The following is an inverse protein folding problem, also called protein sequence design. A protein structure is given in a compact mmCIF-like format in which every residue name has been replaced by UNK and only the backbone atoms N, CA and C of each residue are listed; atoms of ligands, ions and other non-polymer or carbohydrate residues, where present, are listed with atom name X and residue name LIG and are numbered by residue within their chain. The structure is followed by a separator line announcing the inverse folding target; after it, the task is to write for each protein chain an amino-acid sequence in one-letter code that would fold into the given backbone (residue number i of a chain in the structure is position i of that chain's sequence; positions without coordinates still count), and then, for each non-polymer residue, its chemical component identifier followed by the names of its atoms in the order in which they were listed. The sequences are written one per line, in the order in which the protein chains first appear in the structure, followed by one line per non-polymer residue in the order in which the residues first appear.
data_IF_971352162601
#
_entry.id   IF_971352162601
#
_cell.length_a   1.000
_cell.length_b   1.000
_cell.length_c   1.000
_cell.angle_alpha   90.00
_cell.angle_beta   90.00
_cell.angle_gamma   90.00
#
_symmetry.space_group_name_H-M   'P 1'
#
loop_
_entity.id
_entity.type
_entity.pdbx_description
1 polymer ?
#
# COMPACT_ATOMS: atom_id res chain seq x y z
N UNK A 1 83.44 23.32 -8.92
CA UNK A 1 82.28 22.22 -9.28
C UNK A 1 81.14 22.08 -8.56
N UNK A 2 80.78 23.08 -9.77
CA UNK A 2 78.85 22.60 -9.34
C UNK A 2 78.45 21.50 -9.25
N UNK A 3 77.46 21.18 -7.97
CA UNK A 3 76.49 20.00 -7.73
C UNK A 3 75.37 20.32 -8.43
N UNK A 4 74.85 19.75 -9.51
CA UNK A 4 73.08 19.93 -9.94
C UNK A 4 72.23 18.77 -8.91
N UNK A 5 72.09 18.90 -7.63
CA UNK A 5 71.29 17.65 -7.48
C UNK A 5 69.91 18.95 -6.37
N UNK A 6 69.17 18.55 -6.43
CA UNK A 6 67.79 19.11 -5.53
C UNK A 6 67.16 20.08 -5.80
N UNK A 7 67.05 19.81 -7.39
CA UNK A 7 65.83 20.82 -7.80
C UNK A 7 64.71 20.15 -8.23
N UNK A 8 63.83 19.36 -7.35
CA UNK A 8 62.63 18.83 -7.83
C UNK A 8 61.95 18.11 -6.45
N UNK A 9 60.54 18.21 -6.32
CA UNK A 9 59.71 17.94 -5.44
C UNK A 9 59.14 18.67 -4.34
N UNK A 10 58.88 19.86 -4.61
CA UNK A 10 57.71 20.62 -3.95
C UNK A 10 56.25 20.31 -4.33
N UNK A 11 55.83 19.17 -4.36
CA UNK A 11 54.67 18.84 -4.65
C UNK A 11 53.34 18.89 -3.73
N UNK A 12 53.05 20.04 -3.78
CA UNK A 12 51.74 20.16 -3.15
C UNK A 12 50.65 19.60 -3.77
N UNK A 13 50.32 18.64 -2.32
CA UNK A 13 49.47 17.97 -2.37
C UNK A 13 48.23 18.22 -1.68
N UNK A 14 47.73 19.54 -2.73
CA UNK A 14 46.20 19.90 -2.58
C UNK A 14 45.63 18.18 -2.71
N UNK A 15 45.14 17.93 -1.69
CA UNK A 15 44.16 16.98 -1.20
C UNK A 15 42.93 17.81 -1.93
N UNK A 16 42.40 16.73 -2.82
CA UNK A 16 41.12 17.48 -3.48
C UNK A 16 39.99 18.03 -2.53
N UNK A 17 39.87 19.05 -2.64
CA UNK A 17 38.37 19.52 -1.75
C UNK A 17 37.05 18.56 -1.89
N UNK A 18 36.84 17.69 -1.27
CA UNK A 18 35.65 16.81 -1.13
C UNK A 18 34.97 17.93 -1.40
N UNK A 19 34.23 18.10 -2.22
CA UNK A 19 32.83 18.53 -2.67
C UNK A 19 31.61 18.32 -2.19
N UNK A 20 31.38 18.47 -1.34
CA UNK A 20 30.36 17.72 -0.77
C UNK A 20 28.92 18.17 -1.72
N UNK A 21 28.62 17.81 -2.44
CA UNK A 21 27.39 18.15 -2.73
C UNK A 21 26.78 18.67 -1.66
N UNK A 22 25.62 19.44 -2.08
CA UNK A 22 24.79 19.83 -1.23
C UNK A 22 23.87 19.00 -0.81
N UNK A 23 24.02 18.33 0.38
CA UNK A 23 22.83 17.54 0.60
C UNK A 23 21.29 17.87 0.06
N UNK A 24 20.47 17.21 -0.21
CA UNK A 24 19.39 16.89 -0.91
C UNK A 24 18.68 18.01 -0.05
N UNK A 25 18.25 19.36 -0.25
CA UNK A 25 17.58 20.21 0.89
C UNK A 25 15.98 19.68 0.80
N UNK A 26 16.10 18.86 2.10
CA UNK A 26 14.62 18.49 2.18
C UNK A 26 13.78 19.48 2.77
N UNK A 27 12.55 19.63 1.98
CA UNK A 27 11.31 20.17 2.34
C UNK A 27 11.15 19.54 3.63
N UNK A 28 10.99 20.50 4.73
CA UNK A 28 10.83 19.83 6.11
C UNK A 28 8.89 20.32 6.01
N UNK A 29 8.23 20.16 4.88
CA UNK A 29 6.72 20.23 5.16
C UNK A 29 6.52 19.15 4.73
N UNK A 30 7.12 17.75 4.16
CA UNK A 30 6.47 16.81 3.51
C UNK A 30 7.02 15.88 4.60
N UNK A 31 7.10 15.51 5.55
CA UNK A 31 7.02 14.47 7.07
C UNK A 31 8.32 13.66 6.85
N UNK A 32 8.49 12.82 7.54
CA UNK A 32 9.44 11.35 7.36
C UNK A 32 9.15 10.71 6.33
N UNK A 33 10.09 10.16 5.86
CA UNK A 33 10.48 8.60 4.61
C UNK A 33 9.56 7.26 5.53
N UNK A 34 8.99 7.22 5.00
CA UNK A 34 8.10 5.68 5.68
C UNK A 34 8.22 4.74 4.25
N UNK A 35 8.26 3.15 4.79
CA UNK A 35 7.77 2.11 4.01
C UNK A 35 6.77 1.45 4.73
N UNK A 36 5.15 1.10 3.76
CA UNK A 36 4.57 0.29 4.66
C UNK A 36 4.95 -1.34 4.27
N UNK A 37 4.35 -2.02 5.13
CA UNK A 37 4.60 -3.70 5.02
C UNK A 37 3.52 -4.10 4.08
N UNK A 38 4.16 -4.91 2.95
CA UNK A 38 3.22 -5.39 2.03
C UNK A 38 2.52 -6.64 2.87
N UNK A 39 2.84 -7.28 3.50
CA UNK A 39 2.09 -8.42 4.28
C UNK A 39 0.80 -8.09 4.84
N UNK A 40 0.74 -7.34 5.76
CA UNK A 40 -0.36 -6.34 6.55
C UNK A 40 -1.55 -5.76 5.33
N UNK A 41 -0.97 -5.16 4.40
CA UNK A 41 -2.22 -4.29 3.54
C UNK A 41 -2.73 -5.81 2.37
N UNK A 42 -1.67 -7.06 2.31
CA UNK A 42 -2.38 -7.63 1.47
C UNK A 42 -3.53 -8.69 1.76
N UNK A 43 -2.98 -8.87 3.65
CA UNK A 43 -3.60 -9.75 4.55
C UNK A 43 -5.19 -9.05 4.39
N UNK A 44 -5.14 -8.06 4.89
CA UNK A 44 -7.07 -6.91 5.04
C UNK A 44 -7.23 -7.10 2.99
N UNK A 45 -6.38 -6.62 2.40
CA UNK A 45 -7.03 -6.76 0.96
C UNK A 45 -7.88 -8.13 0.48
N UNK A 46 -7.23 -9.28 1.19
CA UNK A 46 -7.61 -10.63 0.72
C UNK A 46 -8.53 -11.38 1.69
N UNK A 47 -8.30 -11.04 2.64
CA UNK A 47 -8.43 -11.91 4.15
C UNK A 47 -10.33 -11.06 4.25
N UNK A 48 -10.12 -10.33 4.42
CA UNK A 48 -11.44 -9.31 5.01
C UNK A 48 -12.92 -9.94 3.91
N UNK A 49 -12.40 -9.83 2.77
CA UNK A 49 -13.25 -9.94 1.88
C UNK A 49 -13.98 -11.38 1.88
N UNK A 50 -13.02 -12.40 2.18
CA UNK A 50 -13.07 -14.17 2.22
C UNK A 50 -13.94 -14.01 3.00
N UNK A 51 -12.79 -13.41 4.20
CA UNK A 51 -14.18 -13.91 5.99
C UNK A 51 -15.69 -13.08 5.98
N UNK A 52 -15.57 -11.93 4.93
CA UNK A 52 -17.47 -11.63 4.72
C UNK A 52 -17.92 -12.67 4.61
N UNK A 53 -17.60 -13.27 3.05
CA UNK A 53 -17.44 -14.63 2.33
C UNK A 53 -18.35 -15.27 2.87
N UNK A 54 -17.60 -16.02 4.15
CA UNK A 54 -17.44 -16.95 5.33
C UNK A 54 -18.47 -16.79 5.87
N UNK A 55 -18.98 -15.15 6.55
CA UNK A 55 -19.97 -15.04 7.39
C UNK A 55 -21.49 -14.95 6.71
N UNK A 56 -21.14 -14.63 5.48
CA UNK A 56 -22.49 -14.62 4.40
C UNK A 56 -22.86 -15.87 4.02
N UNK A 57 -22.09 -16.79 3.92
CA UNK A 57 -22.48 -18.54 3.79
C UNK A 57 -23.84 -18.91 4.05
N UNK A 58 -23.57 -19.32 5.30
CA UNK A 58 -24.74 -19.81 6.42
C UNK A 58 -26.20 -19.24 6.16
N UNK A 59 -26.17 -17.64 6.06
CA UNK A 59 -27.10 -16.58 5.70
C UNK A 59 -27.72 -17.00 4.44
N UNK A 60 -27.34 -16.97 3.70
CA UNK A 60 -27.69 -17.22 2.03
C UNK A 60 -27.91 -18.47 2.00
N UNK A 61 -27.40 -19.09 2.38
CA UNK A 61 -27.93 -21.31 2.29
C UNK A 61 -29.17 -21.32 3.12
N UNK A 62 -29.80 -20.62 4.10
CA UNK A 62 -30.83 -20.48 4.53
C UNK A 62 -31.85 -19.95 4.04
N UNK A 63 -31.61 -18.68 3.24
CA UNK A 63 -32.52 -17.92 2.37
C UNK A 63 -32.69 -18.90 0.98
N UNK A 64 -31.49 -18.81 0.25
CA UNK A 64 -31.84 -19.26 -1.03
C UNK A 64 -30.30 -20.16 -1.30
N UNK A 65 -30.43 -21.38 -0.95
CA UNK A 65 -29.58 -22.57 -1.35
C UNK A 65 -28.83 -22.27 -2.74
N UNK A 66 -29.57 -21.79 -3.89
CA UNK A 66 -29.00 -22.30 -5.30
C UNK A 66 -28.40 -20.90 -5.18
N UNK A 67 -28.11 -19.89 -4.95
CA UNK A 67 -27.44 -18.84 -4.54
C UNK A 67 -26.06 -18.59 -3.78
N UNK A 68 -26.09 -20.02 -3.36
CA UNK A 68 -24.72 -19.73 -2.34
C UNK A 68 -23.42 -19.74 -3.51
N UNK A 69 -23.27 -20.60 -4.91
CA UNK A 69 -22.35 -20.17 -5.86
C UNK A 69 -21.79 -18.72 -6.24
N UNK A 70 -22.77 -17.73 -5.80
CA UNK A 70 -22.58 -16.57 -5.94
C UNK A 70 -21.31 -15.70 -5.06
N UNK A 71 -21.62 -16.33 -4.06
CA UNK A 71 -20.50 -15.26 -2.54
C UNK A 71 -19.09 -15.74 -3.23
N UNK A 72 -18.63 -16.59 -3.62
CA UNK A 72 -16.85 -16.59 -4.33
C UNK A 72 -16.65 -16.08 -5.34
N UNK A 73 -17.51 -15.71 -6.13
CA UNK A 73 -17.55 -14.86 -7.24
C UNK A 73 -17.43 -13.45 -6.68
N UNK A 74 -18.61 -12.98 -6.02
CA UNK A 74 -18.36 -12.03 -5.38
C UNK A 74 -17.11 -11.44 -4.54
N UNK A 75 -16.74 -12.55 -3.52
CA UNK A 75 -15.49 -12.19 -2.45
C UNK A 75 -14.12 -12.13 -3.47
N UNK A 76 -14.12 -12.91 -4.31
CA UNK A 76 -12.83 -13.18 -4.85
C UNK A 76 -12.55 -11.44 -5.78
N UNK A 77 -13.70 -10.99 -6.58
CA UNK A 77 -13.56 -10.10 -7.26
C UNK A 77 -13.11 -8.78 -6.28
N UNK A 78 -13.96 -8.75 -5.64
CA UNK A 78 -13.24 -7.68 -4.85
C UNK A 78 -12.27 -8.09 -4.00
N UNK A 79 -11.76 -8.93 -3.37
CA UNK A 79 -10.10 -9.19 -3.01
C UNK A 79 -9.32 -8.96 -4.73
N UNK A 80 -9.48 -9.06 -5.47
CA UNK A 80 -8.65 -9.49 -6.42
C UNK A 80 -8.64 -7.45 -7.18
N UNK A 81 -9.49 -6.73 -6.69
CA UNK A 81 -9.28 -5.20 -6.83
C UNK A 81 -8.62 -4.42 -5.96
N UNK A 82 -8.96 -5.01 -4.59
CA UNK A 82 -8.24 -4.30 -3.55
C UNK A 82 -6.56 -4.85 -3.57
N UNK A 83 -6.20 -6.62 -3.58
CA UNK A 83 -4.90 -6.78 -3.99
C UNK A 83 -4.37 -5.70 -5.00
N UNK A 84 -5.11 -5.94 -6.30
CA UNK A 84 -4.16 -5.57 -7.27
C UNK A 84 -3.53 -4.27 -7.34
N UNK A 85 -4.90 -3.12 -6.65
CA UNK A 85 -4.77 -1.84 -6.89
C UNK A 85 -3.66 -1.41 -5.62
N UNK A 86 -3.19 -1.98 -4.07
CA UNK A 86 -2.53 -2.55 -3.67
C UNK A 86 -1.06 -3.05 -3.68
N UNK A 87 -0.89 -3.48 -4.77
CA UNK A 87 0.20 -3.99 -5.45
C UNK A 87 0.79 -2.87 -6.80
N UNK A 88 -0.36 -2.32 -7.29
CA UNK A 88 0.66 -0.80 -7.71
C UNK A 88 0.39 -0.13 -7.52
N UNK A 89 0.49 0.52 -5.82
CA UNK A 89 1.04 1.75 -5.42
C UNK A 89 2.77 1.09 -4.74
N UNK A 90 2.77 0.04 -4.93
CA UNK A 90 4.75 -0.69 -4.39
C UNK A 90 4.19 -0.15 -3.29
N UNK A 91 3.95 -0.69 -1.91
CA UNK A 91 4.11 -0.75 -0.59
C UNK A 91 5.42 -0.19 -0.21
N UNK A 92 6.28 -1.24 -0.64
CA UNK A 92 7.49 -1.23 -0.14
C UNK A 92 8.28 -0.10 -0.65
N UNK A 93 7.76 0.55 -1.39
CA UNK A 93 8.88 1.95 -1.79
C UNK A 93 8.87 2.89 -0.50
N UNK A 94 9.94 3.78 0.12
CA UNK A 94 10.08 4.41 0.81
C UNK A 94 9.02 5.93 0.09
N UNK A 95 8.45 6.40 1.04
CA UNK A 95 7.80 7.84 0.49
C UNK A 95 7.41 8.53 2.05
N UNK A 96 7.70 9.99 1.42
CA UNK A 96 6.78 10.82 2.82
C UNK A 96 5.79 10.73 2.98
N UNK A 97 5.35 10.90 3.99
CA UNK A 97 3.87 10.59 5.00
C UNK A 97 2.65 11.38 4.74
N UNK A 98 3.36 12.90 3.51
CA UNK A 98 2.28 13.41 2.79
C UNK A 98 2.03 12.81 1.93
N UNK A 99 2.88 11.95 1.04
CA UNK A 99 3.11 11.71 -0.55
C UNK A 99 2.07 10.03 -0.24
N UNK A 100 2.09 9.35 0.42
CA UNK A 100 1.56 8.17 1.18
C UNK A 100 0.00 8.50 0.82
N UNK A 101 -0.38 9.70 1.78
CA UNK A 101 -1.80 10.43 1.89
C UNK A 101 -2.71 10.28 0.33
N UNK A 102 -1.93 11.11 -0.22
CA UNK A 102 -2.06 11.02 -2.02
C UNK A 102 -2.07 10.27 -2.68
N UNK A 103 -1.32 9.15 -2.24
CA UNK A 103 -1.54 7.71 -3.33
C UNK A 103 -2.46 7.00 -2.77
N UNK A 104 -3.04 6.76 -1.48
CA UNK A 104 -4.46 5.71 -0.70
C UNK A 104 -5.43 6.78 -1.28
N UNK A 105 -5.29 8.18 -1.13
CA UNK A 105 -6.70 8.72 -1.82
C UNK A 105 -6.85 8.43 -3.17
N UNK A 106 -5.60 7.96 -4.22
CA UNK A 106 -5.70 7.40 -5.35
C UNK A 106 -6.36 6.00 -5.44
N UNK A 107 -5.66 5.21 -4.18
CA UNK A 107 -6.10 3.58 -4.05
C UNK A 107 -7.41 3.59 -4.22
N UNK A 108 -8.16 4.41 -2.90
CA UNK A 108 -9.38 4.36 -2.85
C UNK A 108 -10.37 5.19 -3.97
N UNK A 109 -10.11 5.71 -4.84
CA UNK A 109 -10.62 5.75 -6.33
C UNK A 109 -10.64 5.10 -6.73
N UNK A 110 -9.03 4.41 -6.81
CA UNK A 110 -8.87 2.97 -7.80
C UNK A 110 -9.59 2.02 -7.52
N UNK A 111 -9.69 1.25 -6.15
CA UNK A 111 -11.21 0.42 -5.77
C UNK A 111 -12.55 0.85 -6.29
N UNK A 112 -12.54 2.02 -5.68
CA UNK A 112 -14.05 2.36 -5.98
C UNK A 112 -14.59 1.89 -7.62
N UNK A 113 -13.72 2.67 -8.56
CA UNK A 113 -14.08 2.66 -9.81
C UNK A 113 -13.79 0.89 -10.21
N UNK A 114 -12.46 0.52 -10.00
CA UNK A 114 -12.97 -0.85 -9.72
C UNK A 114 -13.82 -1.52 -9.16
N UNK A 115 -13.90 -1.59 -8.30
CA UNK A 115 -15.39 -2.35 -8.03
C UNK A 115 -16.66 -1.91 -8.49
N UNK A 116 -17.01 -1.05 -8.62
CA UNK A 116 -18.37 -0.63 -9.81
C UNK A 116 -17.75 -1.26 -10.98
N UNK A 117 -16.73 -1.47 -12.03
CA UNK A 117 -16.43 -1.64 -12.93
C UNK A 117 -17.16 -3.12 -12.86
N UNK A 118 -16.80 -4.18 -11.90
CA UNK A 118 -16.45 -5.61 -11.94
C UNK A 118 -17.73 -5.59 -11.42
N UNK A 119 -18.73 -5.03 -10.44
CA UNK A 119 -20.10 -5.61 -9.88
C UNK A 119 -20.98 -4.92 -10.98
N UNK A 120 -21.03 -4.02 -12.46
CA UNK A 120 -21.57 -4.24 -13.67
C UNK A 120 -21.39 -5.10 -14.50
N UNK A 121 -20.01 -6.03 -14.48
CA UNK A 121 -20.17 -6.93 -15.55
C UNK A 121 -20.53 -8.25 -14.76
N UNK A 122 -20.54 -8.20 -13.35
CA UNK A 122 -20.94 -9.42 -12.67
C UNK A 122 -22.58 -9.39 -12.73
N UNK A 123 -23.06 -8.54 -12.82
CA UNK A 123 -24.43 -7.79 -12.44
C UNK A 123 -25.18 -8.59 -13.70
N UNK A 124 -24.81 -8.23 -14.71
CA UNK A 124 -25.02 -8.30 -15.98
C UNK A 124 -24.93 -9.22 -16.75
N UNK A 125 -24.08 -10.41 -16.17
CA UNK A 125 -23.69 -12.01 -16.62
C UNK A 125 -24.46 -12.69 -15.41
N UNK A 126 -25.06 -12.45 -14.46
CA UNK A 126 -26.11 -13.08 -13.62
C UNK A 126 -26.87 -13.13 -13.92
N UNK A 127 -28.18 -14.21 -13.57
CA UNK A 127 -29.26 -14.66 -13.43
C UNK A 127 -29.87 -13.66 -12.81
N UNK A 128 -31.49 -13.17 -13.05
CA UNK A 128 -31.66 -11.87 -12.48
C UNK A 128 -31.97 -12.22 -10.80
N UNK A 129 -32.44 -13.45 -10.86
CA UNK A 129 -32.47 -13.69 -9.43
C UNK A 129 -31.20 -13.77 -8.31
N UNK A 130 -30.26 -13.79 -8.99
CA UNK A 130 -28.90 -13.50 -8.18
C UNK A 130 -28.42 -12.05 -8.15
N UNK A 131 -28.68 -11.16 -8.89
CA UNK A 131 -28.47 -9.58 -8.74
C UNK A 131 -28.33 -9.48 -8.10
N UNK A 132 -29.24 -9.20 -7.16
CA UNK A 132 -29.90 -8.80 -5.70
C UNK A 132 -28.70 -8.78 -4.67
N UNK A 133 -28.62 -10.31 -4.23
CA UNK A 133 -27.99 -11.04 -3.54
C UNK A 133 -26.31 -10.49 -4.31
N UNK A 134 -25.34 -10.59 -5.31
CA UNK A 134 -24.63 -10.37 -5.79
C UNK A 134 -23.96 -8.95 -5.07
N UNK A 135 -25.09 -7.67 -6.02
CA UNK A 135 -25.07 -6.53 -5.39
C UNK A 135 -24.87 -6.39 -4.31
N UNK A 136 -25.59 -6.94 -3.05
CA UNK A 136 -26.07 -6.90 -1.36
C UNK A 136 -23.81 -6.83 -1.36
N UNK A 137 -23.73 -8.36 -1.86
CA UNK A 137 -22.48 -9.10 -1.60
C UNK A 137 -21.40 -8.16 -1.81
N UNK A 138 -21.27 -7.84 -2.85
CA UNK A 138 -20.05 -7.15 -3.75
C UNK A 138 -20.61 -5.51 -2.47
N UNK A 139 -20.97 -4.65 -2.20
CA UNK A 139 -21.01 -3.55 -1.27
C UNK A 139 -20.70 -3.76 0.16
N UNK A 140 -21.23 -4.73 0.41
CA UNK A 140 -20.62 -5.12 1.69
C UNK A 140 -19.13 -5.81 1.75
N UNK A 141 -18.93 -6.41 1.13
CA UNK A 141 -17.69 -6.56 0.74
C UNK A 141 -16.67 -5.89 0.20
N UNK A 142 -16.57 -4.68 -0.48
CA UNK A 142 -16.20 -3.19 -0.55
C UNK A 142 -15.91 -2.50 0.57
N UNK A 143 -16.71 -2.43 1.46
CA UNK A 143 -17.32 -1.25 2.47
C UNK A 143 -16.29 -2.50 3.79
N UNK A 144 -16.55 -3.16 3.72
CA UNK A 144 -15.47 -4.51 4.81
C UNK A 144 -14.67 -4.07 4.63
N UNK A 145 -13.88 -4.14 3.36
CA UNK A 145 -12.65 -4.12 2.88
C UNK A 145 -11.63 -2.67 2.81
N UNK A 146 -12.80 -1.96 2.81
CA UNK A 146 -12.12 -0.91 2.57
C UNK A 146 -11.69 -0.01 4.01
N UNK A 147 -12.68 -0.51 5.09
CA UNK A 147 -12.32 -0.11 6.55
C UNK A 147 -11.10 -0.92 7.59
N UNK A 148 -11.04 -2.24 6.97
CA UNK A 148 -9.91 -3.14 7.43
C UNK A 148 -8.74 -2.36 6.91
N UNK A 149 -8.68 -2.21 5.33
CA UNK A 149 -7.25 -1.77 4.67
C UNK A 149 -6.86 -0.22 5.00
N UNK A 150 -8.17 0.33 5.51
CA UNK A 150 -7.72 1.70 5.92
C UNK A 150 -7.44 1.52 7.36
N UNK A 151 -7.87 0.98 7.99
CA UNK A 151 -7.30 0.68 9.72
C UNK A 151 -5.89 0.00 9.36
N UNK A 152 -5.49 -0.48 8.80
CA UNK A 152 -4.47 -0.93 8.42
C UNK A 152 -3.10 -0.30 8.11
N UNK A 153 -3.67 0.30 6.90
CA UNK A 153 -2.95 1.71 6.36
C UNK A 153 -2.21 2.72 7.74
N UNK A 154 -3.79 3.35 8.62
CA UNK A 154 -3.57 4.04 9.69
C UNK A 154 -2.74 3.71 10.42
N UNK A 155 -2.66 2.65 11.11
CA UNK A 155 -1.69 1.56 12.02
C UNK A 155 -0.48 1.64 11.56
N UNK A 156 -0.33 1.44 10.21
CA UNK A 156 1.50 1.18 9.56
C UNK A 156 2.08 2.63 9.81
N UNK A 157 1.47 3.80 9.29
CA UNK A 157 1.88 4.90 8.79
C UNK A 157 2.20 5.05 10.22
N UNK A 158 1.22 5.36 11.66
CA UNK A 158 1.22 5.44 12.81
C UNK A 158 2.68 4.94 13.36
N UNK A 159 3.19 3.78 13.11
CA UNK A 159 4.14 2.97 13.38
C UNK A 159 5.32 3.56 12.75
N UNK A 160 5.50 3.76 11.44
CA UNK A 160 6.40 4.41 10.66
C UNK A 160 6.80 5.69 11.34
N UNK A 161 5.88 6.24 11.71
CA UNK A 161 5.97 8.10 11.48
C UNK A 161 6.69 7.63 13.21
N UNK A 162 6.19 7.22 13.76
CA UNK A 162 6.91 7.08 15.47
C UNK A 162 8.27 6.39 15.22
N UNK A 163 8.36 5.78 14.49
CA UNK A 163 9.65 5.05 14.76
C UNK A 163 10.75 5.78 13.80
N UNK A 164 10.57 7.28 13.02
CA UNK A 164 10.80 7.79 12.19
C UNK A 164 11.56 8.90 13.12
N UNK A 165 10.58 9.61 13.84
CA UNK A 165 10.77 10.43 14.80
C UNK A 165 11.50 10.21 15.80
N UNK A 166 11.79 8.81 16.54
CA UNK A 166 12.53 8.38 17.43
C UNK A 166 13.65 8.48 16.96
N UNK A 167 14.17 8.86 15.98
CA UNK A 167 15.63 8.35 14.97
C UNK A 167 16.43 7.01 15.51
N UNK A 168 17.63 6.85 15.99
CA UNK A 168 18.23 5.85 16.00
C UNK A 168 18.74 5.94 16.90
N UNK A 169 17.95 5.92 18.13
CA UNK A 169 18.21 5.66 19.52
C UNK A 169 18.29 4.24 20.08
N UNK A 170 19.68 3.82 20.31
CA UNK A 170 19.88 2.93 20.96
C UNK A 170 20.50 1.56 20.03
N UNK A 171 21.91 2.13 19.21
CA UNK A 171 23.28 1.34 18.72
C UNK A 171 23.95 1.88 19.38
N UNK A 172 24.39 1.93 20.63
CA UNK A 172 25.52 2.35 21.16
C UNK A 172 25.50 2.49 22.68
N UNK A 173 25.64 1.28 23.34
CA UNK A 173 25.93 0.70 24.46
C UNK A 173 25.83 -0.85 24.63
#
# INVERSE_FOLDING_TARGET
MNSPADAAHDKITEAPEQSTAPAPRRDPALGPDISLALGPMLAASILTPLGVGLVAWPLLGLINPDSIGVIPRAMISVAAVFAGTTLMIQPWKTRPVTQWLHWWLGVLGACFFGTVAIALVLLYSAPPEERAALGVLIAVGHFATLMAASFVVASLVRKGYDTAVAGPAQGAG
#
